data_IF_303516029718
#
_entry.id   IF_303516029718
#
_cell.length_a   1.000
_cell.length_b   1.000
_cell.length_c   1.000
_cell.angle_alpha   90.00
_cell.angle_beta   90.00
_cell.angle_gamma   90.00
#
_symmetry.space_group_name_H-M   'P 1'
#
loop_
_entity.id
_entity.type
_entity.pdbx_description
1 polymer ?
#
# COMPACT_ATOMS: atom_id res chain seq x y z
N UNK A 1 3.26 13.31 -5.23
CA UNK A 1 1.96 12.94 -5.73
C UNK A 1 1.40 12.84 -4.42
N UNK A 2 0.00 13.66 -4.06
CA UNK A 2 -0.74 12.75 -2.40
C UNK A 2 -2.28 12.18 -3.34
N UNK A 3 -1.62 10.34 -2.78
CA UNK A 3 -2.78 9.69 -3.26
C UNK A 3 -3.53 9.77 -2.64
N UNK A 4 -4.91 10.24 -2.48
CA UNK A 4 -6.13 9.82 -1.48
C UNK A 4 -7.23 8.75 -1.90
N UNK A 5 -7.12 7.63 -0.44
CA UNK A 5 -7.99 7.00 -0.23
C UNK A 5 -7.91 5.33 -1.05
N UNK A 6 -9.01 4.65 -0.75
CA UNK A 6 -9.13 3.40 -1.19
C UNK A 6 -8.96 3.22 -2.93
N UNK A 7 -10.32 3.67 -3.54
CA UNK A 7 -9.97 3.90 -5.05
C UNK A 7 -8.65 3.95 -5.74
N UNK A 8 -8.23 5.05 -5.18
CA UNK A 8 -7.14 5.80 -5.64
C UNK A 8 -5.79 4.29 -5.45
N UNK A 9 -5.45 4.20 -4.53
CA UNK A 9 -4.47 3.01 -4.08
C UNK A 9 -5.05 1.74 -4.58
N UNK A 10 -6.03 1.05 -5.16
CA UNK A 10 -6.39 -0.11 -6.32
C UNK A 10 -5.93 0.36 -7.38
N UNK A 11 -5.95 1.15 -8.08
CA UNK A 11 -5.95 1.88 -9.24
C UNK A 11 -4.23 2.32 -9.22
N UNK A 12 -3.67 2.41 -8.05
CA UNK A 12 -2.51 2.25 -7.66
C UNK A 12 -1.71 0.86 -8.24
N UNK A 13 -2.40 0.17 -7.72
CA UNK A 13 -1.79 -1.45 -7.63
C UNK A 13 -2.22 -1.81 -8.72
N UNK A 14 -2.98 -1.79 -9.81
CA UNK A 14 -3.85 -2.38 -10.68
C UNK A 14 -4.48 -3.06 -10.14
N UNK A 15 -5.12 -3.00 -9.21
CA UNK A 15 -6.29 -3.72 -8.45
C UNK A 15 -5.97 -5.21 -8.42
N UNK A 16 -4.75 -5.53 -8.50
CA UNK A 16 -4.27 -6.97 -8.49
C UNK A 16 -3.77 -7.37 -6.83
N UNK A 17 -4.02 -8.67 -6.65
CA UNK A 17 -4.02 -9.49 -5.59
C UNK A 17 -1.91 -9.82 -5.05
N UNK A 18 -1.31 -8.55 -5.07
CA UNK A 18 -0.19 -9.28 -4.48
C UNK A 18 0.25 -9.68 -3.09
N UNK A 19 1.02 -10.40 -3.12
CA UNK A 19 1.55 -10.70 -1.45
C UNK A 19 1.61 -9.63 -0.72
N UNK A 20 0.81 -9.21 0.07
CA UNK A 20 0.75 -8.57 1.18
C UNK A 20 2.23 -7.92 1.64
N UNK A 21 3.60 -8.34 1.35
CA UNK A 21 4.73 -7.75 1.78
C UNK A 21 5.38 -7.86 0.95
N UNK A 22 4.82 -8.07 -0.38
CA UNK A 22 5.47 -7.50 -1.50
C UNK A 22 5.83 -5.38 -1.41
N UNK A 23 7.05 -5.36 -1.55
CA UNK A 23 7.54 -3.76 -1.96
C UNK A 23 6.17 -2.68 -2.47
N UNK A 24 6.40 -1.70 -2.20
CA UNK A 24 5.62 -0.50 -2.60
C UNK A 24 6.15 -0.39 -4.18
N UNK A 25 7.50 -0.53 -3.88
CA UNK A 25 8.39 0.19 -5.37
C UNK A 25 8.15 -0.98 -6.46
N UNK A 26 7.58 -2.18 -6.03
CA UNK A 26 7.75 -3.56 -6.80
C UNK A 26 6.65 -3.61 -7.60
N UNK A 27 5.35 -3.18 -6.71
CA UNK A 27 4.54 -3.11 -6.85
C UNK A 27 3.96 -2.13 -8.16
N UNK A 28 4.40 -0.87 -7.83
CA UNK A 28 4.09 0.19 -8.77
C UNK A 28 5.79 0.74 -9.37
N UNK A 29 6.35 -0.26 -10.44
CA UNK A 29 7.33 0.65 -10.77
C UNK A 29 7.50 1.75 -11.45
N UNK A 30 6.15 2.26 -12.43
CA UNK A 30 5.74 2.78 -13.49
C UNK A 30 4.96 4.21 -12.36
N UNK A 31 5.58 4.56 -11.60
CA UNK A 31 4.42 5.69 -11.17
C UNK A 31 5.64 6.56 -11.50
N UNK A 32 5.41 7.70 -12.08
CA UNK A 32 6.41 8.94 -12.98
C UNK A 32 7.26 9.92 -11.84
N UNK A 33 7.11 9.54 -10.72
CA UNK A 33 7.62 10.88 -9.75
C UNK A 33 7.19 10.16 -8.13
N UNK A 34 8.00 10.61 -6.96
CA UNK A 34 7.53 10.53 -6.08
C UNK A 34 5.99 10.68 -5.41
N UNK A 35 5.54 9.74 -4.55
CA UNK A 35 4.00 9.73 -4.07
C UNK A 35 3.98 9.24 -2.81
N UNK A 36 3.29 9.94 -1.98
CA UNK A 36 2.36 9.63 -0.70
C UNK A 36 1.29 8.98 -0.77
N UNK A 37 0.56 7.67 -0.18
CA UNK A 37 -0.67 7.33 -0.53
C UNK A 37 -1.05 7.45 1.11
N UNK A 38 -2.36 7.82 1.29
CA UNK A 38 -3.43 7.91 2.50
C UNK A 38 -4.40 7.00 1.77
N UNK A 39 -4.64 5.60 2.71
CA UNK A 39 -5.78 4.74 2.45
C UNK A 39 -6.32 4.35 4.11
N UNK A 40 -7.83 4.49 3.58
CA UNK A 40 -8.62 3.49 4.65
C UNK A 40 -8.38 1.98 4.00
N UNK A 41 -8.45 1.42 4.74
CA UNK A 41 -8.66 -0.13 4.18
C UNK A 41 -10.28 -0.30 4.17
N UNK A 42 -10.43 -0.55 2.35
CA UNK A 42 -12.04 -0.15 2.16
C UNK A 42 -12.12 -2.17 1.28
N UNK A 43 -10.79 -2.81 0.95
CA UNK A 43 -10.76 -3.42 -0.12
C UNK A 43 -9.35 -4.32 0.05
N UNK A 44 -9.46 -5.78 -0.93
CA UNK A 44 -8.62 -6.41 -0.35
C UNK A 44 -6.81 -6.37 -1.10
N UNK A 45 -6.64 -5.42 -2.45
CA UNK A 45 -5.58 -5.21 -2.43
C UNK A 45 -4.53 -4.61 -1.51
N UNK A 46 -3.56 -5.08 -0.78
CA UNK A 46 -2.45 -4.27 0.12
C UNK A 46 -1.15 -5.24 -0.45
N UNK A 47 -0.12 -4.22 -0.18
CA UNK A 47 1.41 -4.28 -0.13
C UNK A 47 2.45 -3.68 0.76
N UNK A 48 3.68 -3.62 1.34
CA UNK A 48 4.23 -3.08 2.23
C UNK A 48 4.08 -3.34 3.65
N UNK A 49 3.23 -4.74 4.09
CA UNK A 49 3.08 -5.12 5.11
C UNK A 49 3.88 -6.65 5.42
N UNK A 50 4.68 -6.48 6.46
CA UNK A 50 5.34 -7.30 7.57
C UNK A 50 4.38 -8.83 7.23
N UNK A 51 5.56 -9.85 7.14
CA UNK A 51 4.80 -11.35 6.84
C UNK A 51 4.33 -11.57 8.47
N UNK A 52 4.61 -11.47 9.76
CA UNK A 52 4.14 -11.64 11.21
C UNK A 52 2.98 -10.69 11.37
N UNK A 53 3.09 -9.26 10.69
CA UNK A 53 1.61 -7.99 11.17
C UNK A 53 0.76 -8.81 10.03
N UNK A 54 0.85 -8.90 9.06
CA UNK A 54 -0.37 -9.81 8.27
C UNK A 54 -1.18 -11.18 9.10
N UNK A 55 0.19 -12.17 9.44
CA UNK A 55 -0.78 -13.25 10.25
C UNK A 55 -1.52 -13.31 11.31
N UNK A 56 -0.69 -12.08 12.21
CA UNK A 56 -1.88 -11.34 13.29
C UNK A 56 -2.90 -11.01 13.02
N UNK A 57 -2.87 -10.09 11.97
CA UNK A 57 -4.29 -9.51 11.53
C UNK A 57 -5.37 -10.64 10.88
N UNK A 58 -4.82 -11.46 10.47
CA UNK A 58 -5.37 -12.77 10.17
C UNK A 58 -5.83 -13.65 11.33
N UNK A 59 -5.26 -14.16 12.18
CA UNK A 59 -6.22 -14.30 13.13
C UNK A 59 -7.02 -12.92 14.00
N UNK A 60 -6.86 -12.01 14.52
CA UNK A 60 -7.54 -10.97 15.10
C UNK A 60 -8.63 -10.49 14.72
N UNK A 61 -8.91 -10.34 13.26
CA UNK A 61 -9.78 -9.66 13.04
C UNK A 61 -10.08 -9.86 11.07
N UNK A 62 -10.37 -11.10 10.56
CA UNK A 62 -10.49 -11.54 9.37
C UNK A 62 -10.86 -10.69 8.02
N UNK A 63 -11.73 -9.97 8.49
CA UNK A 63 -12.08 -8.45 7.29
C UNK A 63 -11.17 -7.10 7.68
N UNK A 64 -10.33 -7.48 8.48
CA UNK A 64 -9.48 -6.54 8.69
C UNK A 64 -9.00 -5.73 7.35
N UNK A 65 -8.87 -6.13 6.11
CA UNK A 65 -8.91 -5.27 4.73
C UNK A 65 -9.79 -4.72 4.13
N UNK A 66 -11.05 -4.49 4.73
CA UNK A 66 -11.70 -4.43 4.01
C UNK A 66 -12.99 -3.47 5.02
N UNK A 67 -12.84 -3.57 5.90
CA UNK A 67 -14.27 -2.87 7.42
C UNK A 67 -13.77 -1.84 7.74
N UNK A 68 -12.51 -0.86 6.94
CA UNK A 68 -12.65 0.68 6.94
C UNK A 68 -12.06 0.73 8.59
N UNK A 69 -11.73 0.20 10.00
CA UNK A 69 -11.05 -0.13 10.95
C UNK A 69 -9.58 0.98 10.62
N UNK A 70 -9.05 0.33 9.79
CA UNK A 70 -7.52 0.52 9.55
C UNK A 70 -7.45 1.41 8.34
N UNK A 71 -6.00 2.06 8.42
CA UNK A 71 -5.21 2.40 7.27
C UNK A 71 -3.85 2.49 7.11
N UNK A 72 -3.32 2.81 5.91
CA UNK A 72 -2.08 2.93 5.73
C UNK A 72 -1.68 4.23 5.70
N UNK A 73 -0.40 4.46 5.72
CA UNK A 73 0.14 5.81 4.87
C UNK A 73 1.87 4.91 4.41
N UNK A 74 1.66 5.02 2.50
CA UNK A 74 3.05 4.25 2.30
C UNK A 74 3.52 5.15 1.10
N UNK A 75 5.05 5.40 1.06
CA UNK A 75 5.56 6.67 0.08
C UNK A 75 6.22 5.40 -0.82
N UNK A 76 6.50 6.07 -1.63
CA UNK A 76 7.58 6.31 -2.47
C UNK A 76 8.34 7.27 -2.95
N UNK A 77 9.58 7.77 -2.17
CA UNK A 77 9.92 8.71 -2.47
C UNK A 77 11.78 8.54 -3.55
N UNK A 78 11.56 9.83 -4.43
CA UNK A 78 12.65 9.61 -5.04
C UNK A 78 14.04 9.33 -4.43
N UNK A 79 14.95 8.48 -4.84
CA UNK A 79 16.20 8.81 -4.16
C UNK A 79 17.10 9.80 -4.09
N UNK A 80 17.15 10.85 -2.86
CA UNK A 80 18.25 11.58 -2.92
C UNK A 80 19.26 11.16 -3.73
N UNK A 81 19.49 11.24 -4.87
CA UNK A 81 20.96 11.23 -5.59
C UNK A 81 20.86 12.31 -7.03
N UNK A 82 21.11 13.01 -7.10
CA UNK A 82 22.01 13.67 -6.83
C UNK A 82 22.09 15.12 -6.77
N UNK A 83 22.35 15.76 -5.82
CA UNK A 83 23.18 17.34 -5.66
C UNK A 83 24.69 16.84 -5.66
N UNK A 84 25.14 16.89 -7.07
CA UNK A 84 26.86 16.34 -6.86
C UNK A 84 26.62 17.10 -8.79
#
# INVERSE_FOLDING_TARGET
>A
VIIKGDLNYRRLLGDRLWPPSTPVEEAVPYFPTAFVSFRTLKSNPIVGIPVDVVEKLEKEDPKWRYNGKRGTIQSVLGSASSLR
#
